data_IF_373477634728
#
_entry.id   IF_373477634728
#
_cell.length_a   1.000
_cell.length_b   1.000
_cell.length_c   1.000
_cell.angle_alpha   90.00
_cell.angle_beta   90.00
_cell.angle_gamma   90.00
#
_symmetry.space_group_name_H-M   'P 1'
#
loop_
_entity.id
_entity.type
_entity.pdbx_description
1 polymer ?
#
# COMPACT_ATOMS: atom_id res chain seq x y z
N UNK A 1 -19.19 52.38 16.36
CA UNK A 1 -18.32 51.24 15.31
C UNK A 1 -17.55 50.74 15.63
N UNK A 2 -16.61 51.07 16.52
CA UNK A 2 -15.11 50.48 17.13
C UNK A 2 -15.95 49.48 18.24
N UNK A 3 -16.53 49.73 19.07
CA UNK A 3 -17.03 49.09 20.00
C UNK A 3 -17.53 47.43 19.16
N UNK A 4 -18.79 47.67 18.25
CA UNK A 4 -19.54 46.69 17.26
C UNK A 4 -18.48 45.61 16.51
N UNK A 5 -17.51 46.24 15.76
CA UNK A 5 -16.16 45.34 15.12
C UNK A 5 -15.54 44.68 16.62
N UNK A 6 -14.62 45.25 17.62
CA UNK A 6 -14.26 44.27 18.69
C UNK A 6 -15.02 43.52 19.12
N UNK A 7 -16.52 43.37 19.72
CA UNK A 7 -17.32 42.33 19.72
C UNK A 7 -17.85 41.56 18.80
N UNK A 8 -17.65 41.78 17.50
CA UNK A 8 -17.97 40.74 16.58
C UNK A 8 -16.99 39.72 16.22
N UNK A 9 -15.25 40.49 16.53
CA UNK A 9 -14.00 39.93 16.63
C UNK A 9 -14.56 38.56 17.42
N UNK A 10 -14.53 38.98 18.89
CA UNK A 10 -14.41 38.18 19.79
C UNK A 10 -15.16 37.28 19.99
N UNK A 11 -16.35 37.60 19.40
CA UNK A 11 -17.50 36.03 19.15
C UNK A 11 -17.17 35.16 18.16
N UNK A 12 -16.43 35.89 17.04
CA UNK A 12 -16.39 35.22 16.11
C UNK A 12 -14.50 34.16 16.22
N UNK A 13 -13.93 34.82 17.40
CA UNK A 13 -12.98 34.07 17.83
C UNK A 13 -13.45 32.99 19.01
N UNK A 14 -14.33 33.74 19.44
CA UNK A 14 -15.14 32.58 20.47
C UNK A 14 -16.04 31.21 20.20
N UNK A 15 -16.66 31.12 18.93
CA UNK A 15 -17.31 30.50 17.87
C UNK A 15 -16.17 29.50 17.34
N UNK A 16 -15.05 30.17 16.90
CA UNK A 16 -13.88 29.46 16.28
C UNK A 16 -13.32 28.98 17.24
N UNK A 17 -13.24 28.58 18.46
CA UNK A 17 -12.52 28.62 19.77
C UNK A 17 -13.99 27.05 19.91
N UNK A 18 -14.88 27.49 19.79
CA UNK A 18 -16.20 26.21 20.27
C UNK A 18 -16.60 25.11 19.21
N UNK A 19 -15.97 25.60 17.46
CA UNK A 19 -16.03 25.20 16.72
C UNK A 19 -14.84 24.23 16.28
N UNK A 20 -13.76 24.54 17.14
CA UNK A 20 -12.29 24.01 16.75
C UNK A 20 -12.47 23.66 18.80
N UNK A 21 -13.29 23.12 18.95
CA UNK A 21 -12.82 22.13 20.57
C UNK A 21 -13.64 21.11 20.20
N UNK A 22 -12.85 20.51 19.05
CA UNK A 22 -12.83 18.83 18.36
C UNK A 22 -11.09 18.62 18.58
N UNK A 23 -10.70 19.57 19.17
CA UNK A 23 -9.10 18.78 19.33
C UNK A 23 -9.11 17.60 20.34
N UNK A 24 -8.01 16.53 19.17
CA UNK A 24 -8.36 15.42 20.14
C UNK A 24 -6.96 15.66 21.03
N UNK A 25 -7.29 14.87 22.63
CA UNK A 25 -6.22 15.12 23.03
C UNK A 25 -5.49 13.65 23.22
N UNK A 26 -4.09 14.14 23.30
CA UNK A 26 -2.89 12.89 22.90
C UNK A 26 -2.37 12.79 24.18
N UNK A 27 -1.69 11.54 24.40
CA UNK A 27 -0.28 11.60 24.77
C UNK A 27 0.71 11.45 23.98
N UNK A 28 2.11 11.29 24.34
CA UNK A 28 3.12 11.32 23.30
C UNK A 28 3.58 10.07 24.73
N UNK A 29 3.75 8.37 23.63
CA UNK A 29 4.55 8.31 24.68
C UNK A 29 6.15 8.23 24.54
N UNK A 30 7.30 8.10 25.99
CA UNK A 30 8.30 8.83 26.24
C UNK A 30 8.73 9.89 26.72
N UNK A 31 9.91 10.14 26.79
CA UNK A 31 10.56 11.42 27.56
C UNK A 31 11.76 11.63 26.95
N UNK A 32 12.01 11.37 25.80
CA UNK A 32 12.91 11.39 24.71
C UNK A 32 13.56 12.71 24.45
N UNK A 33 14.77 13.12 23.65
CA UNK A 33 14.74 14.59 22.76
C UNK A 33 13.87 14.41 22.01
N UNK A 34 13.23 13.15 21.20
CA UNK A 34 12.18 13.21 20.29
C UNK A 34 11.00 13.73 20.29
N UNK A 35 10.36 12.85 21.42
CA UNK A 35 9.31 13.29 22.63
C UNK A 35 8.65 14.61 23.06
N UNK A 36 10.25 15.22 23.17
CA UNK A 36 10.29 16.42 23.79
C UNK A 36 10.12 17.37 22.51
N UNK A 37 10.57 16.81 21.23
CA UNK A 37 11.02 17.92 20.04
C UNK A 37 8.99 17.76 19.35
N UNK A 38 8.93 16.50 19.37
CA UNK A 38 7.20 16.39 19.30
C UNK A 38 6.12 17.21 19.92
N UNK A 39 6.06 17.56 21.16
CA UNK A 39 5.62 18.75 21.97
C UNK A 39 5.69 19.87 21.44
N UNK A 40 7.15 20.04 21.18
CA UNK A 40 6.96 21.25 20.71
C UNK A 40 6.35 21.79 19.29
N UNK A 41 6.24 20.49 18.16
CA UNK A 41 6.44 20.51 17.21
C UNK A 41 4.71 20.64 17.21
N UNK A 42 3.84 20.26 17.69
CA UNK A 42 2.16 20.12 18.19
C UNK A 42 2.12 21.17 19.00
N UNK A 43 2.58 22.05 19.70
CA UNK A 43 2.01 23.01 20.16
C UNK A 43 0.75 24.04 19.61
N UNK A 44 1.22 24.82 18.35
CA UNK A 44 0.01 25.31 17.38
C UNK A 44 -0.90 24.52 16.65
N UNK A 45 -0.84 23.10 16.75
CA UNK A 45 -1.58 22.16 15.64
C UNK A 45 -3.05 22.62 16.34
N UNK A 46 -4.29 22.47 15.23
CA UNK A 46 -5.53 22.79 15.45
C UNK A 46 -6.33 21.70 15.65
N UNK A 47 -5.50 20.24 15.38
CA UNK A 47 -6.35 19.30 15.52
C UNK A 47 -5.85 18.29 17.06
N UNK A 48 -4.89 18.30 17.62
CA UNK A 48 -4.14 17.92 18.39
C UNK A 48 -3.40 18.63 19.25
N UNK A 49 -4.21 17.78 20.70
CA UNK A 49 -3.80 18.77 22.06
C UNK A 49 -3.06 17.62 22.74
N UNK A 50 -1.58 18.21 23.05
CA UNK A 50 -0.88 17.47 23.92
C UNK A 50 -1.60 17.29 25.57
N UNK A 51 -1.23 16.47 26.07
CA UNK A 51 -1.71 16.47 27.45
C UNK A 51 -1.06 16.36 28.50
N UNK A 52 0.00 15.25 27.63
CA UNK A 52 1.27 14.67 28.22
C UNK A 52 2.35 13.70 28.31
N UNK A 53 2.87 13.21 28.56
CA UNK A 53 3.94 12.28 28.28
C UNK A 53 3.70 10.70 28.71
N UNK A 54 3.94 10.12 28.42
CA UNK A 54 2.99 8.78 28.77
C UNK A 54 4.26 7.67 29.16
N UNK A 55 5.12 6.55 30.04
CA UNK A 55 5.98 6.20 30.17
C UNK A 55 5.99 4.82 30.91
N UNK A 56 6.26 3.82 31.05
CA UNK A 56 6.23 2.40 31.18
C UNK A 56 7.17 2.52 32.41
N UNK A 57 7.02 1.85 33.45
CA UNK A 57 7.85 1.83 35.22
C UNK A 57 7.53 2.59 35.56
N UNK A 58 7.88 2.44 37.12
CA UNK A 58 8.26 3.29 38.44
C UNK A 58 9.02 4.09 38.21
N UNK A 59 9.06 5.41 38.09
CA UNK A 59 10.10 6.24 38.25
C UNK A 59 9.41 7.33 39.00
N UNK A 60 9.87 7.67 40.11
CA UNK A 60 9.46 8.80 40.94
C UNK A 60 10.31 10.40 40.98
N UNK A 61 11.02 10.25 40.15
CA UNK A 61 12.01 11.80 40.19
C UNK A 61 11.26 12.84 39.31
N UNK A 62 10.77 12.48 38.36
CA UNK A 62 10.54 13.31 37.10
C UNK A 62 8.71 13.33 37.17
N UNK A 63 7.67 14.51 37.69
CA UNK A 63 6.93 14.30 37.61
C UNK A 63 6.27 15.55 36.18
N UNK A 64 7.25 16.30 36.01
CA UNK A 64 6.94 17.18 34.93
C UNK A 64 8.24 17.45 34.14
N UNK A 65 7.59 17.45 31.90
CA UNK A 65 9.00 17.49 31.06
C UNK A 65 8.02 18.54 30.49
N UNK A 66 8.45 19.78 29.65
CA UNK A 66 8.47 20.50 29.02
C UNK A 66 7.14 21.07 29.36
N UNK A 67 6.73 21.22 30.39
CA UNK A 67 5.29 22.01 30.98
C UNK A 67 4.10 21.29 31.06
N UNK A 68 4.73 19.85 30.88
CA UNK A 68 3.35 18.86 30.54
C UNK A 68 3.81 17.81 31.67
N UNK A 69 2.19 16.72 32.62
CA UNK A 69 2.81 16.01 33.42
C UNK A 69 3.35 14.55 32.64
N UNK A 70 4.04 13.77 33.47
CA UNK A 70 4.51 12.90 32.81
C UNK A 70 3.84 11.62 33.78
N UNK A 71 3.09 10.98 33.07
CA UNK A 71 2.49 9.70 33.68
C UNK A 71 3.00 8.16 33.52
N UNK A 72 3.01 7.31 34.88
CA UNK A 72 4.22 6.72 34.63
C UNK A 72 3.10 5.17 34.77
N UNK A 73 3.39 4.39 33.91
CA UNK A 73 2.08 2.73 34.55
C UNK A 73 3.05 1.83 34.47
N UNK A 74 2.46 0.67 35.21
CA UNK A 74 2.68 -0.92 35.40
C UNK A 74 1.93 -1.74 34.33
N UNK A 75 0.55 -0.94 34.44
CA UNK A 75 -0.36 -1.85 34.30
C UNK A 75 -1.79 -0.95 33.86
N UNK A 76 -2.65 -2.26 33.22
CA UNK A 76 -3.73 -1.27 32.18
C UNK A 76 -4.75 -0.30 33.19
N UNK A 77 -4.94 -0.67 34.51
CA UNK A 77 -5.93 -0.27 35.18
C UNK A 77 -5.16 1.24 35.51
N UNK A 78 -4.05 1.30 35.32
CA UNK A 78 -3.15 2.63 35.81
C UNK A 78 -3.72 3.78 34.58
N UNK A 79 -3.23 3.18 33.47
CA UNK A 79 -3.97 3.43 32.21
C UNK A 79 -5.21 4.03 32.18
N UNK A 80 -6.09 3.08 32.01
CA UNK A 80 -7.38 3.39 32.19
C UNK A 80 -7.56 5.10 33.06
N UNK A 81 -7.35 4.60 34.52
CA UNK A 81 -7.60 6.02 35.06
C UNK A 81 -7.51 7.28 34.41
N UNK A 82 -6.17 7.18 33.65
CA UNK A 82 -5.47 8.24 33.26
C UNK A 82 -6.11 8.74 31.87
N UNK A 83 -6.50 8.05 30.91
CA UNK A 83 -6.94 8.00 29.71
C UNK A 83 -8.96 8.69 29.82
N UNK A 84 -9.57 8.17 31.35
CA UNK A 84 -10.92 8.60 31.62
C UNK A 84 -10.93 9.96 32.04
N UNK A 85 -9.93 9.95 32.94
CA UNK A 85 -9.71 11.40 33.93
C UNK A 85 -9.50 12.76 32.92
N UNK A 86 -8.81 12.57 31.56
CA UNK A 86 -8.31 13.66 31.01
C UNK A 86 -8.83 13.74 29.72
N UNK A 87 -9.55 12.85 29.18
CA UNK A 87 -10.67 12.56 28.22
C UNK A 87 -9.21 12.36 26.96
N UNK A 88 -8.60 11.67 27.01
CA UNK A 88 -7.70 11.08 26.33
C UNK A 88 -8.22 10.23 25.20
N UNK A 89 -7.83 10.76 23.53
CA UNK A 89 -8.88 10.16 22.57
C UNK A 89 -7.97 8.85 21.86
N UNK A 90 -6.13 9.31 22.18
CA UNK A 90 -5.14 8.62 21.21
C UNK A 90 -3.41 9.17 22.09
N UNK A 91 -2.82 7.89 21.59
CA UNK A 91 -1.18 8.55 22.11
C UNK A 91 -0.23 8.58 20.64
N UNK A 92 0.72 9.10 20.93
CA UNK A 92 1.69 9.38 19.55
C UNK A 92 2.64 8.79 20.57
N UNK A 93 3.76 7.70 19.32
CA UNK A 93 4.42 7.65 19.27
C UNK A 93 5.53 8.48 18.45
N UNK A 94 6.69 8.57 19.03
CA UNK A 94 8.28 9.43 18.76
C UNK A 94 8.52 8.49 17.42
N UNK A 95 8.75 7.00 17.79
CA UNK A 95 9.43 6.25 16.59
C UNK A 95 8.19 4.90 16.60
N UNK A 96 8.76 4.12 15.58
CA UNK A 96 8.03 2.78 15.33
C UNK A 96 8.31 1.76 16.04
N UNK A 97 9.61 1.75 16.68
CA UNK A 97 10.40 1.09 17.80
C UNK A 97 10.00 0.88 18.94
N UNK A 98 9.28 2.05 19.23
CA UNK A 98 8.44 2.36 20.33
C UNK A 98 7.01 1.86 20.65
N UNK A 99 6.63 1.47 19.13
CA UNK A 99 5.31 0.70 19.31
C UNK A 99 5.35 -0.84 19.49
N UNK A 100 6.68 -1.25 19.33
CA UNK A 100 6.84 -2.80 19.59
C UNK A 100 7.45 -3.22 21.09
N UNK A 101 7.42 -1.84 21.78
CA UNK A 101 7.74 -2.23 23.41
C UNK A 101 6.53 -2.77 23.98
N UNK A 102 7.22 -4.18 25.58
CA UNK A 102 5.97 -4.51 25.98
C UNK A 102 5.00 -5.63 25.05
N UNK A 103 5.74 -6.16 24.36
CA UNK A 103 5.06 -6.91 23.26
C UNK A 103 3.52 -6.47 22.52
N UNK A 104 3.84 -5.64 22.52
CA UNK A 104 2.71 -4.88 21.23
C UNK A 104 1.35 -4.50 22.40
N UNK A 105 1.82 -4.88 23.97
CA UNK A 105 0.66 -4.30 25.27
C UNK A 105 0.00 -3.10 24.65
N UNK A 106 0.82 -2.56 24.83
CA UNK A 106 0.00 -0.76 24.73
C UNK A 106 -0.55 -0.79 23.49
N UNK A 107 -0.37 -0.70 22.03
CA UNK A 107 -1.19 -1.06 21.12
C UNK A 107 -2.22 -1.83 21.52
N UNK A 108 -2.39 -2.95 21.70
CA UNK A 108 -3.50 -3.89 22.34
C UNK A 108 -4.67 -3.30 22.96
N UNK A 109 -4.35 -2.45 23.89
CA UNK A 109 -5.14 -1.54 25.38
C UNK A 109 -5.59 -0.26 24.33
N UNK A 110 -5.02 0.39 23.25
CA UNK A 110 -5.41 1.56 23.04
C UNK A 110 -6.38 0.74 21.65
N UNK A 111 -6.21 -0.35 20.85
CA UNK A 111 -7.37 -0.82 20.13
C UNK A 111 -8.86 -1.06 21.13
N UNK A 112 -7.98 -1.92 22.54
CA UNK A 112 -9.43 -2.76 23.20
C UNK A 112 -10.49 -1.26 23.42
N UNK A 113 -10.07 -0.01 23.76
CA UNK A 113 -10.58 1.41 24.27
C UNK A 113 -10.82 1.98 22.81
N UNK A 114 -10.93 1.80 22.16
CA UNK A 114 -10.88 3.25 21.03
C UNK A 114 -10.40 4.18 21.24
N UNK A 115 -9.01 4.00 21.24
CA UNK A 115 -8.03 5.21 21.42
C UNK A 115 -7.19 5.03 19.92
N UNK A 116 -6.88 6.38 19.43
CA UNK A 116 -6.11 6.60 18.38
C UNK A 116 -4.74 6.26 18.70
N UNK A 117 -4.16 5.43 18.08
CA UNK A 117 -2.74 4.97 18.02
C UNK A 117 -1.99 5.83 16.64
N UNK A 118 -1.25 6.76 16.69
CA UNK A 118 -0.54 7.81 15.96
C UNK A 118 0.99 7.31 16.05
N UNK A 119 1.58 7.85 15.16
CA UNK A 119 3.12 8.25 14.44
C UNK A 119 3.47 9.46 14.33
N UNK A 120 4.37 9.65 14.63
CA UNK A 120 5.30 10.75 13.84
C UNK A 120 6.29 10.42 12.62
N UNK A 121 6.21 11.01 11.41
CA UNK A 121 7.09 10.05 10.43
C UNK A 121 8.46 10.81 10.76
N UNK A 122 9.59 10.31 10.46
CA UNK A 122 10.98 10.33 11.03
C UNK A 122 10.86 11.91 9.68
N UNK A 123 12.49 12.51 10.24
CA UNK A 123 12.47 13.93 9.53
C UNK A 123 13.13 13.71 8.11
N UNK A 124 13.81 12.42 7.48
CA UNK A 124 13.76 11.99 6.31
C UNK A 124 12.54 12.32 5.55
N UNK A 125 11.03 12.06 5.74
CA UNK A 125 10.08 12.17 5.21
C UNK A 125 9.28 13.27 5.10
N UNK A 126 10.29 14.64 5.54
CA UNK A 126 9.27 16.05 6.41
C UNK A 126 9.23 16.53 4.34
N UNK A 127 8.58 17.15 4.21
CA UNK A 127 8.06 17.49 2.70
C UNK A 127 8.70 19.30 2.81
N UNK A 128 9.27 20.04 2.10
CA UNK A 128 9.78 21.34 1.85
C UNK A 128 8.59 22.31 2.19
N UNK A 129 7.56 21.93 1.76
CA UNK A 129 6.11 23.13 2.65
C UNK A 129 6.04 23.14 3.62
N UNK A 130 6.35 23.08 5.06
CA UNK A 130 6.12 22.90 6.14
C UNK A 130 4.68 22.57 6.76
N UNK A 131 4.07 22.24 5.89
CA UNK A 131 2.57 21.86 6.74
C UNK A 131 2.44 20.38 7.82
N UNK A 132 2.42 20.44 8.66
CA UNK A 132 2.87 19.69 9.96
C UNK A 132 1.43 18.99 10.16
N UNK A 133 -0.21 19.24 9.53
CA UNK A 133 -1.30 18.54 9.77
C UNK A 133 -1.00 17.30 8.78
N UNK A 134 -0.31 17.06 8.06
CA UNK A 134 -0.45 15.88 7.31
C UNK A 134 1.23 14.79 8.13
N UNK A 135 1.85 14.88 9.50
CA UNK A 135 2.97 14.51 9.68
C UNK A 135 2.54 13.15 10.97
N UNK A 136 1.42 13.57 11.42
CA UNK A 136 0.63 12.72 12.39
C UNK A 136 -0.55 11.96 11.88
N UNK A 137 -0.24 10.94 11.67
CA UNK A 137 -1.12 9.67 10.84
C UNK A 137 -1.68 8.11 12.32
N UNK A 138 -2.57 8.12 11.53
CA UNK A 138 -2.67 6.55 11.85
C UNK A 138 -1.69 5.65 11.87
N UNK A 139 -1.23 4.54 12.43
CA UNK A 139 -0.86 3.66 12.48
C UNK A 139 -0.84 2.55 11.23
N UNK A 140 -0.39 2.95 9.86
CA UNK A 140 -0.70 1.90 9.15
C UNK A 140 -0.46 0.28 8.76
N UNK A 141 -0.76 -0.42 7.83
CA UNK A 141 0.18 -1.87 7.96
C UNK A 141 0.83 -1.64 7.64
N UNK A 142 1.76 -0.82 6.60
CA UNK A 142 3.10 -0.59 6.20
C UNK A 142 3.96 -0.54 6.80
N UNK A 143 3.35 0.24 7.94
CA UNK A 143 4.83 0.67 9.54
C UNK A 143 5.52 -0.74 10.15
N UNK A 144 4.27 -1.90 10.12
CA UNK A 144 4.98 -3.04 10.54
C UNK A 144 5.70 -4.00 10.12
N UNK A 145 6.17 -3.35 8.66
CA UNK A 145 7.26 -3.98 8.30
C UNK A 145 8.68 -3.82 9.08
N UNK A 146 8.71 -2.72 9.58
CA UNK A 146 9.76 -2.79 10.48
C UNK A 146 11.39 -2.19 9.63
N UNK A 147 11.11 -1.85 8.40
CA UNK A 147 12.61 -1.59 7.47
C UNK A 147 11.90 -0.75 6.04
N UNK A 148 12.79 0.20 6.29
CA UNK A 148 12.84 1.52 5.28
C UNK A 148 12.02 0.53 3.72
N UNK A 149 11.28 1.06 3.02
CA UNK A 149 10.48 0.98 1.66
C UNK A 149 12.21 0.86 0.46
N UNK A 150 12.23 0.01 -0.17
CA UNK A 150 12.93 0.05 -1.29
C UNK A 150 12.95 0.87 -1.96
N UNK A 151 13.73 2.21 -1.99
CA UNK A 151 13.59 3.65 -3.03
C UNK A 151 14.50 3.20 -4.03
N UNK A 152 13.55 3.28 -5.65
CA UNK A 152 14.31 2.88 -6.98
C UNK A 152 13.91 4.29 -7.68
N UNK A 153 15.44 4.38 -8.26
CA UNK A 153 15.85 5.96 -8.99
C UNK A 153 14.80 5.38 -10.15
N UNK A 154 13.30 6.15 -9.75
CA UNK A 154 12.46 6.20 -11.01
C UNK A 154 13.26 6.78 -12.59
N UNK A 155 13.78 8.18 -12.52
CA UNK A 155 13.98 8.83 -13.52
C UNK A 155 14.88 8.20 -14.79
N UNK A 156 16.00 6.87 -14.03
CA UNK A 156 16.89 6.28 -14.85
C UNK A 156 15.41 5.20 -15.83
N UNK A 157 14.69 4.67 -15.27
CA UNK A 157 13.31 4.03 -15.46
C UNK A 157 12.55 4.90 -16.63
N UNK A 158 12.16 6.27 -16.21
CA UNK A 158 11.55 6.60 -16.96
C UNK A 158 11.94 6.78 -18.45
N UNK A 159 12.85 6.93 -18.56
CA UNK A 159 13.25 6.98 -20.12
C UNK A 159 12.77 5.89 -21.15
N UNK A 160 12.86 4.09 -20.12
CA UNK A 160 12.20 3.31 -20.98
C UNK A 160 11.16 3.13 -21.42
N UNK A 161 10.12 4.26 -20.73
CA UNK A 161 8.81 4.41 -20.88
C UNK A 161 8.33 5.51 -21.65
N UNK A 162 9.01 6.35 -21.72
CA UNK A 162 8.99 7.68 -22.46
C UNK A 162 8.40 7.54 -23.65
N UNK A 163 7.06 7.87 -23.87
CA UNK A 163 6.48 8.53 -25.21
C UNK A 163 5.47 7.18 -25.84
N UNK A 164 5.88 6.05 -25.05
CA UNK A 164 5.34 4.93 -25.15
C UNK A 164 4.22 4.27 -25.05
N UNK A 165 3.36 3.47 -25.92
CA UNK A 165 2.09 2.84 -25.41
C UNK A 165 2.21 1.84 -24.13
N UNK A 166 1.64 1.50 -23.54
CA UNK A 166 1.87 0.57 -22.35
C UNK A 166 0.94 -0.39 -22.18
N UNK A 167 -0.02 -1.37 -22.47
CA UNK A 167 -0.96 -2.37 -21.76
C UNK A 167 -0.42 -2.65 -20.57
N UNK A 168 -1.16 -3.19 -19.74
CA UNK A 168 -1.43 -3.63 -18.43
C UNK A 168 -2.43 -4.59 -18.49
N UNK A 169 -2.58 -5.81 -18.13
CA UNK A 169 -3.25 -6.79 -18.13
C UNK A 169 -3.47 -6.87 -16.50
N UNK A 170 -4.90 -7.80 -16.04
CA UNK A 170 -5.01 -7.56 -14.59
C UNK A 170 -5.19 -5.77 -13.94
N UNK A 171 -5.25 -4.83 -14.61
CA UNK A 171 -5.44 -3.33 -14.41
C UNK A 171 -6.39 -3.30 -13.01
N UNK A 172 -6.96 -3.89 -13.08
CA UNK A 172 -7.85 -3.78 -11.77
C UNK A 172 -7.73 -4.53 -10.50
N UNK A 173 -6.25 -5.21 -10.69
CA UNK A 173 -5.96 -6.30 -9.49
C UNK A 173 -5.02 -5.32 -8.38
N UNK A 174 -5.04 -5.58 -7.60
CA UNK A 174 -3.82 -4.53 -6.69
C UNK A 174 -2.84 -4.38 -7.51
N UNK A 175 -1.91 -5.24 -8.10
CA UNK A 175 -0.62 -4.97 -9.05
C UNK A 175 -0.75 -3.81 -10.35
N UNK A 176 -2.13 -4.53 -10.64
CA UNK A 176 -2.24 -4.12 -11.64
C UNK A 176 -2.49 -2.36 -11.68
N UNK A 177 -3.70 -1.98 -10.83
CA UNK A 177 -4.12 -0.85 -10.76
C UNK A 177 -2.92 0.22 -10.37
N UNK A 178 -2.05 -0.17 -9.09
CA UNK A 178 -0.85 0.21 -9.00
C UNK A 178 0.39 0.77 -10.02
N UNK A 179 0.45 -0.16 -10.73
CA UNK A 179 1.12 -0.07 -12.10
C UNK A 179 1.29 0.92 -13.12
N UNK A 180 -0.45 0.95 -12.80
CA UNK A 180 -0.84 1.87 -13.77
C UNK A 180 -0.37 3.25 -13.41
N UNK A 181 -0.88 3.66 -11.99
CA UNK A 181 -0.94 4.98 -11.16
C UNK A 181 0.73 5.53 -11.25
N UNK A 182 1.97 4.59 -11.04
CA UNK A 182 3.12 4.61 -11.12
C UNK A 182 3.33 5.00 -12.48
N UNK A 183 2.79 4.14 -13.60
CA UNK A 183 3.50 4.81 -15.10
C UNK A 183 3.28 6.04 -15.59
N UNK A 184 1.92 6.52 -15.08
CA UNK A 184 1.63 7.65 -15.33
C UNK A 184 2.99 9.34 -15.14
N UNK A 185 3.68 8.80 -14.06
CA UNK A 185 4.82 9.75 -13.52
C UNK A 185 5.69 9.93 -14.77
N UNK A 186 5.67 8.39 -15.45
CA UNK A 186 7.26 8.03 -16.27
C UNK A 186 7.08 8.65 -17.96
N UNK A 187 5.74 9.21 -17.65
CA UNK A 187 5.68 10.23 -19.38
C UNK A 187 5.29 9.28 -20.43
N UNK A 188 4.33 8.13 -19.89
CA UNK A 188 3.70 7.29 -21.16
C UNK A 188 3.02 7.96 -22.04
N UNK A 189 2.99 7.84 -23.62
CA UNK A 189 2.19 7.94 -24.17
C UNK A 189 0.52 7.62 -24.31
N UNK A 190 0.31 6.23 -23.84
CA UNK A 190 -0.62 5.67 -23.27
C UNK A 190 -0.96 4.78 -22.71
N UNK A 191 -2.04 4.39 -21.91
CA UNK A 191 -2.20 3.73 -21.41
C UNK A 191 -3.29 2.69 -21.26
N UNK A 192 -2.96 1.26 -21.72
CA UNK A 192 -3.98 0.54 -22.61
C UNK A 192 -4.39 -0.21 -20.40
N UNK A 193 -5.47 -0.50 -20.13
CA UNK A 193 -5.99 -0.82 -19.08
C UNK A 193 -6.69 -1.91 -19.06
N UNK A 194 -6.62 -3.50 -19.07
CA UNK A 194 -6.92 -4.45 -19.66
C UNK A 194 -7.63 -5.68 -18.49
N UNK A 195 -8.93 -5.99 -18.34
CA UNK A 195 -9.23 -6.64 -17.06
C UNK A 195 -10.46 -6.92 -17.24
N UNK A 196 -10.61 -8.33 -16.41
CA UNK A 196 -12.11 -8.75 -17.14
C UNK A 196 -13.34 -8.49 -15.92
N UNK A 197 -12.85 -7.77 -14.63
CA UNK A 197 -13.22 -7.42 -13.51
C UNK A 197 -14.25 -6.15 -14.27
N UNK A 198 -15.12 -6.00 -14.44
CA UNK A 198 -16.03 -4.87 -14.94
C UNK A 198 -16.13 -3.78 -13.77
N UNK A 199 -16.56 -3.92 -12.78
CA UNK A 199 -16.34 -3.03 -11.60
C UNK A 199 -15.43 -2.34 -11.06
N UNK A 200 -14.36 -3.61 -10.90
CA UNK A 200 -13.32 -2.91 -10.32
C UNK A 200 -12.57 -2.05 -11.14
N UNK A 201 -12.70 -2.00 -12.73
CA UNK A 201 -12.13 -1.45 -13.60
C UNK A 201 -12.65 -0.21 -13.75
N UNK A 202 -14.20 0.20 -13.51
CA UNK A 202 -14.91 0.88 -13.87
C UNK A 202 -14.20 2.03 -12.27
N UNK A 203 -13.93 1.57 -11.47
CA UNK A 203 -13.79 2.08 -9.94
C UNK A 203 -12.13 2.79 -10.59
N UNK A 204 -11.15 2.11 -11.21
CA UNK A 204 -10.09 2.70 -11.40
C UNK A 204 -9.97 3.96 -12.58
N UNK A 205 -10.56 3.63 -13.96
CA UNK A 205 -11.35 4.81 -14.39
C UNK A 205 -11.73 6.03 -13.65
N UNK A 206 -12.99 5.75 -12.92
CA UNK A 206 -13.14 6.75 -12.32
C UNK A 206 -11.82 7.88 -11.49
N UNK A 207 -11.02 6.92 -11.11
CA UNK A 207 -9.88 7.13 -9.88
C UNK A 207 -9.17 8.36 -10.93
N UNK A 208 -8.80 7.62 -12.20
CA UNK A 208 -7.66 8.04 -13.10
C UNK A 208 -8.44 9.27 -13.99
N UNK A 209 -9.60 9.37 -14.08
CA UNK A 209 -10.25 10.50 -14.62
C UNK A 209 -10.57 11.69 -14.13
N UNK A 210 -10.43 11.58 -12.20
CA UNK A 210 -10.32 12.90 -11.16
C UNK A 210 -8.63 13.13 -11.08
N UNK A 211 -8.13 11.89 -11.12
CA UNK A 211 -6.62 12.25 -10.21
C UNK A 211 -5.32 12.56 -11.58
N UNK A 212 -5.65 11.99 -12.64
CA UNK A 212 -4.32 12.21 -14.16
C UNK A 212 -5.53 12.26 -15.12
N UNK A 213 -6.45 13.09 -14.84
CA UNK A 213 -6.84 14.26 -16.55
C UNK A 213 -5.92 14.38 -17.83
N UNK A 214 -4.87 14.39 -17.42
CA UNK A 214 -3.89 14.91 -18.69
C UNK A 214 -3.64 13.32 -19.29
N UNK A 215 -3.62 12.33 -18.68
CA UNK A 215 -3.13 11.07 -19.42
C UNK A 215 -4.22 10.45 -19.98
N UNK A 216 -3.57 10.09 -21.59
CA UNK A 216 -4.20 9.77 -23.02
C UNK A 216 -4.49 8.04 -21.93
N UNK A 217 -5.90 7.40 -21.21
CA UNK A 217 -5.85 6.26 -20.88
C UNK A 217 -7.14 5.49 -21.50
N UNK A 218 -7.12 4.02 -21.53
CA UNK A 218 -8.14 3.48 -22.15
C UNK A 218 -8.39 2.14 -21.39
N UNK A 219 -9.76 1.89 -20.78
CA UNK A 219 -10.12 0.90 -19.63
C UNK A 219 -10.81 0.30 -21.24
N UNK A 220 -10.66 -1.43 -20.98
CA UNK A 220 -10.97 -2.21 -21.69
C UNK A 220 -11.43 -3.72 -20.99
N UNK A 221 -12.80 -3.63 -21.21
CA UNK A 221 -13.07 -4.83 -20.55
C UNK A 221 -12.96 -6.23 -21.11
N UNK A 222 -12.14 -7.01 -21.25
CA UNK A 222 -11.93 -8.34 -21.57
C UNK A 222 -11.13 -9.34 -20.84
N UNK A 223 -10.90 -10.70 -21.39
CA UNK A 223 -10.27 -12.51 -20.46
C UNK A 223 -9.51 -12.13 -21.11
N UNK A 224 -7.83 -12.59 -20.49
CA UNK A 224 -6.70 -12.75 -21.30
C UNK A 224 -6.86 -14.56 -22.07
N UNK A 225 -8.05 -14.96 -21.59
CA UNK A 225 -8.37 -16.60 -22.19
C UNK A 225 -9.27 -16.19 -23.69
N UNK A 226 -9.79 -15.33 -23.96
CA UNK A 226 -10.91 -15.04 -25.00
C UNK A 226 -9.35 -14.54 -26.42
N UNK A 227 -8.53 -15.20 -26.91
CA UNK A 227 -7.99 -14.73 -28.06
C UNK A 227 -8.09 -13.69 -28.93
N UNK A 228 -8.62 -14.17 -29.58
CA UNK A 228 -9.08 -12.76 -30.24
C UNK A 228 -9.71 -11.04 -29.77
N UNK A 229 -10.14 -11.41 -28.31
CA UNK A 229 -9.96 -9.81 -27.51
C UNK A 229 -8.77 -9.32 -27.06
N UNK A 230 -7.71 -10.61 -26.70
CA UNK A 230 -6.30 -10.14 -26.70
C UNK A 230 -5.88 -9.62 -27.85
N UNK A 231 -6.17 -9.92 -29.26
CA UNK A 231 -5.65 -9.61 -30.44
C UNK A 231 -6.05 -8.20 -30.65
N UNK A 232 -7.46 -8.35 -30.23
CA UNK A 232 -7.99 -6.91 -30.55
C UNK A 232 -7.52 -5.86 -29.79
N UNK A 233 -6.97 -5.94 -28.96
CA UNK A 233 -5.86 -4.87 -28.28
C UNK A 233 -4.35 -4.68 -28.52
N UNK A 234 -4.14 -5.60 -29.28
CA UNK A 234 -2.53 -5.10 -29.65
C UNK A 234 -2.68 -5.04 -30.88
N UNK A 235 -4.33 -5.33 -31.86
CA UNK A 235 -4.36 -4.44 -33.66
C UNK A 235 -4.57 -2.83 -33.30
N UNK A 236 -5.50 -2.69 -32.32
CA UNK A 236 -6.09 -1.44 -32.22
C UNK A 236 -4.72 0.05 -31.35
N UNK A 237 -4.19 -0.65 -30.56
CA UNK A 237 -3.20 -0.19 -29.70
C UNK A 237 -2.09 -0.18 -29.73
N UNK A 238 -1.67 -1.15 -30.49
CA UNK A 238 -0.02 -1.45 -30.82
C UNK A 238 1.14 -1.48 -29.47
N UNK A 239 0.86 -1.78 -28.61
CA UNK A 239 1.53 -1.70 -27.45
C UNK A 239 3.31 -1.82 -27.58
N UNK A 240 3.75 -0.83 -26.94
CA UNK A 240 5.79 -1.25 -27.21
C UNK A 240 5.29 -2.15 -25.95
N UNK A 241 5.04 -1.78 -24.65
CA UNK A 241 5.67 -2.34 -23.16
C UNK A 241 4.31 -3.05 -22.39
N UNK A 242 4.23 -4.07 -22.38
CA UNK A 242 3.36 -5.31 -21.76
C UNK A 242 3.68 -5.72 -20.27
N UNK A 243 2.72 -4.79 -19.36
CA UNK A 243 2.74 -5.44 -18.31
C UNK A 243 1.86 -6.64 -17.80
N UNK A 244 2.52 -7.68 -17.77
CA UNK A 244 0.96 -8.92 -17.49
C UNK A 244 1.24 -9.00 -15.96
N UNK A 245 -0.17 -8.70 -15.27
CA UNK A 245 -0.25 -8.98 -13.85
C UNK A 245 -1.91 -9.72 -13.49
N UNK A 246 -2.35 -10.00 -14.99
CA UNK A 246 -4.07 -10.89 -15.38
C UNK A 246 -3.35 -12.59 -14.48
N UNK A 247 -3.90 -12.62 -13.10
CA UNK A 247 -3.73 -13.92 -13.07
C UNK A 247 -4.80 -14.59 -11.86
N UNK A 248 -5.18 -15.85 -11.56
CA UNK A 248 -5.82 -16.14 -10.38
C UNK A 248 -4.22 -16.64 -9.77
N UNK A 249 -4.80 -16.27 -8.00
CA UNK A 249 -3.53 -16.02 -7.05
C UNK A 249 -4.24 -16.79 -5.89
N UNK A 250 -5.44 -17.14 -5.57
CA UNK A 250 -5.96 -17.67 -4.39
C UNK A 250 -5.48 -19.20 -4.42
N UNK A 251 -4.71 -19.60 -3.16
CA UNK A 251 -4.06 -21.40 -3.84
C UNK A 251 -5.20 -22.19 -3.11
N UNK A 252 -6.43 -22.12 -2.20
CA UNK A 252 -7.42 -22.82 -2.24
C UNK A 252 -8.61 -23.03 -3.50
N UNK A 253 -8.64 -21.88 -3.88
CA UNK A 253 -9.73 -21.62 -4.81
C UNK A 253 -8.97 -22.14 -5.98
N UNK A 254 -7.80 -22.56 -6.02
CA UNK A 254 -7.25 -22.65 -7.37
C UNK A 254 -6.97 -24.18 -7.73
N UNK A 255 -6.85 -25.01 -6.11
CA UNK A 255 -6.64 -26.75 -5.81
C UNK A 255 -8.23 -27.31 -6.34
N UNK A 256 -9.33 -26.09 -6.20
CA UNK A 256 -10.82 -27.09 -6.20
C UNK A 256 -11.11 -26.62 -7.90
N UNK A 257 -10.66 -25.71 -8.30
CA UNK A 257 -10.48 -25.06 -9.40
C UNK A 257 -9.35 -25.33 -10.87
N UNK A 258 -8.58 -26.50 -10.59
CA UNK A 258 -7.41 -26.27 -11.06
C UNK A 258 -7.55 -25.69 -12.96
N UNK A 259 -8.26 -26.59 -13.54
CA UNK A 259 -8.64 -26.16 -14.85
C UNK A 259 -8.82 -24.45 -15.58
N UNK A 260 -9.60 -23.85 -14.12
CA UNK A 260 -9.17 -22.37 -14.39
C UNK A 260 -7.89 -21.79 -14.20
N UNK A 261 -7.14 -22.33 -13.55
CA UNK A 261 -5.49 -22.00 -13.07
C UNK A 261 -5.11 -22.22 -14.70
N UNK A 262 -5.12 -23.49 -14.92
CA UNK A 262 -4.20 -23.32 -16.05
C UNK A 262 -4.64 -22.51 -17.78
N UNK A 263 -6.53 -22.37 -17.60
CA UNK A 263 -6.85 -21.30 -18.36
C UNK A 263 -6.26 -19.91 -18.39
N UNK A 264 -6.32 -19.20 -17.07
CA UNK A 264 -5.49 -18.32 -16.97
C UNK A 264 -4.36 -18.30 -16.68
N UNK A 265 -3.62 -18.79 -15.87
CA UNK A 265 -2.43 -18.51 -16.20
C UNK A 265 -1.80 -19.17 -16.69
N UNK A 266 -1.53 -20.30 -17.37
CA UNK A 266 -1.28 -20.87 -18.64
C UNK A 266 -1.49 -20.26 -19.75
N UNK A 267 -2.86 -20.34 -20.73
CA UNK A 267 -2.67 -19.89 -21.51
C UNK A 267 -3.23 -18.44 -22.09
N UNK A 268 -4.00 -17.86 -21.06
CA UNK A 268 -3.93 -16.64 -21.07
C UNK A 268 -2.65 -15.55 -21.26
N UNK A 269 -1.24 -16.35 -20.11
CA UNK A 269 -0.30 -15.64 -20.35
C UNK A 269 0.33 -16.27 -21.80
N UNK A 270 0.33 -17.09 -22.27
CA UNK A 270 0.73 -17.60 -23.46
C UNK A 270 0.25 -16.67 -24.54
N UNK A 271 -1.07 -16.34 -24.86
CA UNK A 271 -1.88 -15.63 -25.26
C UNK A 271 -1.63 -14.19 -25.47
N UNK A 272 -1.20 -13.53 -24.67
CA UNK A 272 -0.68 -12.79 -24.41
C UNK A 272 0.63 -12.43 -24.77
N UNK A 273 1.89 -13.24 -24.53
CA UNK A 273 3.06 -13.45 -25.10
C UNK A 273 3.21 -13.53 -26.48
N UNK A 274 2.12 -14.50 -27.18
CA UNK A 274 2.40 -14.49 -28.38
C UNK A 274 1.77 -13.58 -29.41
N UNK A 275 0.99 -12.64 -28.71
CA UNK A 275 0.39 -11.65 -29.53
C UNK A 275 1.64 -10.28 -29.18
N UNK A 276 2.37 -10.56 -28.38
CA UNK A 276 3.03 -9.29 -27.73
C UNK A 276 4.22 -9.68 -28.89
N UNK A 277 4.86 -11.42 -28.93
CA UNK A 277 5.32 -11.25 -30.15
C UNK A 277 4.86 -10.41 -31.71
N UNK A 278 3.79 -11.48 -32.48
CA UNK A 278 2.89 -10.99 -33.40
C UNK A 278 2.74 -9.80 -33.63
N UNK A 279 2.57 -8.67 -32.87
CA UNK A 279 2.79 -7.14 -32.82
C UNK A 279 4.00 -6.47 -32.64
N UNK A 280 5.20 -7.36 -32.36
CA UNK A 280 6.07 -6.60 -32.05
C UNK A 280 6.56 -5.33 -31.52
N UNK A 281 5.71 -5.91 -30.22
CA UNK A 281 6.35 -5.24 -28.48
C UNK A 281 7.67 -5.68 -28.60
N UNK A 282 8.17 -4.64 -27.85
CA UNK A 282 9.72 -4.34 -27.42
C UNK A 282 10.17 -5.21 -25.63
N UNK A 283 9.09 -5.22 -24.97
CA UNK A 283 8.93 -6.01 -23.83
C UNK A 283 7.74 -5.84 -23.66
N UNK A 284 8.00 -7.23 -22.58
CA UNK A 284 6.54 -8.41 -22.05
C UNK A 284 7.08 -8.28 -20.49
N UNK A 285 6.90 -7.85 -19.59
CA UNK A 285 6.71 -7.92 -17.97
C UNK A 285 5.57 -9.42 -17.70
N UNK A 286 6.02 -10.20 -17.22
CA UNK A 286 5.17 -10.90 -16.36
C UNK A 286 5.85 -11.29 -15.06
N UNK A 287 4.40 -10.50 -14.23
CA UNK A 287 4.13 -10.78 -12.95
C UNK A 287 3.81 -12.17 -12.67
N UNK A 288 5.11 -12.58 -11.45
CA UNK A 288 4.87 -13.90 -11.20
C UNK A 288 5.28 -13.97 -9.90
N UNK A 289 5.07 -15.26 -8.86
CA UNK A 289 5.02 -15.74 -7.30
C UNK A 289 6.29 -15.96 -6.86
N UNK A 290 6.67 -16.00 -5.78
CA UNK A 290 7.42 -16.71 -4.68
C UNK A 290 7.10 -18.74 -4.63
N UNK A 291 5.68 -18.55 -4.80
CA UNK A 291 5.24 -19.77 -5.13
C UNK A 291 5.13 -20.64 -6.65
N UNK A 292 5.69 -19.98 -7.29
CA UNK A 292 6.33 -20.89 -8.92
C UNK A 292 7.72 -21.18 -8.56
N UNK A 293 8.13 -21.04 -7.37
CA UNK A 293 9.73 -21.72 -7.15
C UNK A 293 9.25 -22.83 -6.23
N UNK A 294 10.22 -24.44 -6.94
CA UNK A 294 9.61 -25.45 -6.51
C UNK A 294 8.07 -25.66 -6.32
N UNK A 295 7.12 -25.50 -7.05
CA UNK A 295 5.73 -25.32 -6.46
C UNK A 295 5.39 -26.66 -6.33
N UNK A 296 4.85 -26.23 -5.17
CA UNK A 296 3.68 -27.50 -4.08
C UNK A 296 2.18 -27.29 -4.72
N UNK A 297 1.85 -26.62 -5.37
CA UNK A 297 0.15 -26.25 -4.79
C UNK A 297 0.06 -25.77 -6.48
N UNK A 298 -1.29 -26.49 -7.41
CA UNK A 298 -2.07 -25.80 -8.70
C UNK A 298 -1.76 -24.87 -9.06
N UNK A 299 -2.09 -23.47 -8.19
CA UNK A 299 -1.45 -22.23 -8.57
C UNK A 299 -0.05 -21.67 -8.83
N UNK A 300 0.77 -22.23 -8.01
CA UNK A 300 2.01 -22.26 -8.28
C UNK A 300 2.31 -22.97 -9.18
N UNK A 301 1.81 -24.28 -9.68
CA UNK A 301 2.45 -25.03 -10.54
C UNK A 301 2.29 -24.19 -12.20
N UNK A 302 0.73 -23.68 -11.80
CA UNK A 302 0.54 -23.14 -13.21
C UNK A 302 1.29 -21.80 -13.48
N UNK A 303 1.57 -20.84 -12.34
CA UNK A 303 2.78 -19.85 -12.53
C UNK A 303 3.58 -20.38 -13.74
N UNK A 304 4.14 -21.34 -12.70
CA UNK A 304 5.70 -22.09 -13.36
C UNK A 304 5.56 -22.27 -14.55
N UNK A 305 4.53 -23.12 -15.55
CA UNK A 305 4.40 -23.05 -16.21
C UNK A 305 4.16 -22.23 -17.18
N UNK A 306 3.29 -20.97 -17.03
CA UNK A 306 3.45 -19.72 -17.75
C UNK A 306 4.81 -19.08 -17.84
N UNK A 307 5.52 -19.01 -16.53
CA UNK A 307 6.75 -18.66 -16.96
C UNK A 307 7.84 -19.36 -18.06
N UNK A 308 8.19 -20.83 -17.64
CA UNK A 308 8.59 -21.49 -18.43
C UNK A 308 8.31 -21.40 -20.31
N UNK A 309 6.83 -21.44 -20.56
CA UNK A 309 6.53 -20.82 -21.77
C UNK A 309 7.36 -19.26 -22.24
N UNK A 310 6.72 -18.21 -21.70
CA UNK A 310 7.20 -17.16 -21.78
C UNK A 310 9.06 -17.14 -21.78
N UNK A 311 9.70 -17.80 -21.15
CA UNK A 311 10.86 -17.99 -21.13
C UNK A 311 11.81 -18.47 -21.89
N UNK A 312 10.99 -19.92 -22.52
CA UNK A 312 11.18 -20.48 -24.29
C UNK A 312 10.69 -19.77 -25.11
N UNK A 313 9.96 -19.01 -24.93
CA UNK A 313 9.44 -18.29 -26.02
C UNK A 313 10.66 -17.00 -26.68
N UNK A 314 11.16 -16.52 -25.32
CA UNK A 314 11.97 -15.49 -25.21
C UNK A 314 13.58 -16.14 -26.14
N UNK A 315 13.97 -17.46 -25.56
CA UNK A 315 15.39 -18.34 -25.94
C UNK A 315 15.11 -18.27 -27.31
N UNK A 316 13.98 -18.93 -28.39
CA UNK A 316 13.43 -18.83 -29.53
C UNK A 316 13.82 -18.24 -30.20
N UNK A 317 13.53 -17.05 -29.49
CA UNK A 317 13.39 -15.47 -30.57
C UNK A 317 14.93 -14.92 -30.32
N UNK A 318 16.18 -15.36 -29.75
CA UNK A 318 17.56 -14.96 -29.07
C UNK A 318 18.06 -15.82 -30.12
N UNK A 319 17.79 -17.08 -30.21
CA UNK A 319 18.09 -18.63 -31.10
C UNK A 319 18.09 -18.29 -32.51
N UNK A 320 16.70 -17.35 -32.68
CA UNK A 320 16.45 -17.20 -34.45
C UNK A 320 15.66 -17.86 -34.84
N UNK A 321 14.67 -19.28 -33.83
CA UNK A 321 13.91 -19.84 -33.89
C UNK A 321 12.32 -19.42 -34.56
N UNK A 322 12.11 -18.18 -33.58
CA UNK A 322 10.90 -17.53 -33.61
C UNK A 322 11.24 -15.99 -34.34
N UNK A 323 10.43 -15.49 -35.20
CA UNK A 323 10.87 -14.17 -35.82
C UNK A 323 10.08 -13.39 -34.90
N UNK A 324 10.67 -12.38 -34.35
CA UNK A 324 10.62 -11.21 -33.20
C UNK A 324 11.38 -10.53 -32.80
N UNK A 325 11.18 -9.30 -31.63
CA UNK A 325 12.40 -8.77 -31.25
C UNK A 325 11.58 -8.31 -29.61
N UNK A 326 10.60 -9.13 -29.33
CA UNK A 326 10.27 -9.12 -27.98
C UNK A 326 11.06 -9.58 -26.39
N UNK A 327 11.59 -8.72 -25.85
CA UNK A 327 12.02 -9.42 -24.90
C UNK A 327 11.22 -9.45 -23.57
N UNK A 328 11.23 -10.81 -23.01
CA UNK A 328 10.51 -11.45 -21.97
C UNK A 328 11.39 -11.48 -20.53
N UNK A 329 11.03 -10.64 -19.70
CA UNK A 329 11.08 -10.44 -18.14
C UNK A 329 10.08 -11.03 -17.37
N UNK A 330 10.60 -11.98 -16.05
CA UNK A 330 9.72 -12.48 -15.61
C UNK A 330 10.19 -11.91 -14.00
N UNK A 331 9.28 -11.36 -13.28
CA UNK A 331 9.47 -11.05 -12.07
C UNK A 331 8.72 -11.85 -11.16
N UNK A 332 9.39 -12.09 -9.94
CA UNK A 332 8.78 -12.88 -8.62
C UNK A 332 8.88 -11.99 -7.38
N UNK A 333 7.72 -11.97 -6.77
CA UNK A 333 7.68 -11.55 -5.63
C UNK A 333 6.95 -12.44 -4.91
N UNK A 334 6.98 -12.21 -3.36
CA UNK A 334 6.21 -12.73 -1.86
C UNK A 334 5.12 -12.10 -1.72
N UNK A 335 4.55 -12.17 -0.69
CA UNK A 335 3.27 -11.37 -0.23
C UNK A 335 3.22 -10.11 -0.50
N UNK A 336 2.43 -9.30 -0.61
CA UNK A 336 2.24 -8.17 -0.73
C UNK A 336 0.99 -7.42 0.48
N UNK A 337 1.51 -6.40 0.94
CA UNK A 337 0.28 -6.26 2.34
C UNK A 337 -0.66 -5.17 1.58
N UNK A 338 -1.76 -5.63 2.24
CA UNK A 338 -2.94 -5.14 1.87
C UNK A 338 -3.60 -5.15 0.82
N UNK A 339 -2.86 -6.65 -0.06
CA UNK A 339 -3.67 -6.65 -1.51
C UNK A 339 -5.41 -7.47 -1.59
N UNK A 340 -6.22 -7.09 -2.26
CA UNK A 340 -7.57 -8.05 -1.87
C UNK A 340 -7.03 -9.24 -1.62
N UNK A 341 -8.08 -9.72 -0.82
CA UNK A 341 -8.15 -11.45 -0.51
C UNK A 341 -6.77 -11.90 0.15
N UNK A 342 -6.07 -10.95 0.81
CA UNK A 342 -4.83 -11.33 1.25
C UNK A 342 -4.65 -11.64 2.71
N UNK A 343 -4.09 -12.71 3.75
CA UNK A 343 -4.21 -12.66 4.83
C UNK A 343 -4.03 -11.48 5.93
N UNK A 344 -4.01 -10.47 5.93
CA UNK A 344 -3.69 -9.02 6.59
C UNK A 344 -5.39 -8.43 6.88
N UNK A 345 -5.67 -8.36 5.24
CA UNK A 345 -7.12 -7.98 5.61
C UNK A 345 -8.11 -9.25 6.31
N UNK A 346 -7.90 -10.62 6.07
CA UNK A 346 -8.19 -11.41 6.75
C UNK A 346 -8.22 -11.51 7.93
N UNK A 347 -7.20 -11.45 8.72
CA UNK A 347 -6.82 -11.37 10.22
C UNK A 347 -7.40 -10.07 10.87
N UNK A 348 -7.43 -8.80 9.77
CA UNK A 348 -8.15 -7.56 10.39
C UNK A 348 -9.49 -7.68 10.93
N UNK A 349 -10.28 -8.22 9.81
CA UNK A 349 -12.13 -8.88 9.70
C UNK A 349 -12.22 -9.56 11.19
N UNK A 350 -11.34 -10.87 11.05
CA UNK A 350 -11.44 -11.69 12.16
C UNK A 350 -11.23 -10.99 13.62
N UNK A 351 -10.45 -10.38 13.70
CA UNK A 351 -9.80 -9.39 14.51
C UNK A 351 -10.87 -8.83 15.11
N UNK A 352 -11.49 -7.85 14.33
CA UNK A 352 -12.89 -7.17 14.48
C UNK A 352 -13.55 -7.86 14.99
N UNK A 353 -14.24 -8.69 14.58
CA UNK A 353 -15.48 -10.25 14.92
C UNK A 353 -14.90 -10.96 16.09
N UNK A 354 -14.31 -10.58 16.99
CA UNK A 354 -13.50 -10.72 18.13
C UNK A 354 -12.42 -12.19 18.22
N UNK A 355 -12.09 -12.51 17.13
CA UNK A 355 -11.45 -13.93 17.12
C UNK A 355 -11.79 -15.32 16.61
N UNK A 356 -11.50 -16.16 17.04
CA UNK A 356 -9.93 -16.22 16.86
C UNK A 356 -9.61 -16.27 15.35
N UNK A 357 -7.99 -15.75 14.93
CA UNK A 357 -6.95 -15.51 14.01
C UNK A 357 -6.69 -16.89 13.32
N UNK A 358 -6.73 -17.20 12.05
CA UNK A 358 -6.30 -18.67 11.64
C UNK A 358 -5.62 -18.52 11.22
N UNK A 359 -4.44 -19.07 12.03
CA UNK A 359 -3.09 -19.47 11.41
C UNK A 359 -3.05 -21.13 10.48
N UNK A 360 -2.42 -21.19 9.45
CA UNK A 360 -2.44 -21.97 8.71
C UNK A 360 -1.40 -23.06 9.57
N UNK A 361 0.51 -22.65 9.95
CA UNK A 361 0.99 -23.42 10.46
C UNK A 361 1.89 -22.30 11.85
N UNK A 362 2.38 -22.64 12.82
CA UNK A 362 2.47 -21.87 13.82
C UNK A 362 4.45 -21.01 13.18
N UNK A 363 5.09 -22.28 12.80
CA UNK A 363 6.21 -22.25 11.94
C UNK A 363 6.16 -20.90 10.54
N UNK A 364 4.98 -20.55 9.98
CA UNK A 364 5.06 -20.39 8.56
C UNK A 364 5.83 -19.10 8.51
N UNK A 365 6.45 -18.86 7.41
CA UNK A 365 7.85 -17.90 7.21
C UNK A 365 7.26 -17.21 6.08
N UNK A 366 6.48 -15.93 5.95
CA UNK A 366 6.28 -15.17 4.90
C UNK A 366 7.30 -13.74 4.64
N UNK A 367 7.54 -13.42 3.54
CA UNK A 367 7.77 -11.97 3.10
C UNK A 367 6.89 -11.42 2.81
N UNK A 368 6.93 -10.04 2.98
CA UNK A 368 6.09 -9.14 2.74
C UNK A 368 6.97 -8.06 2.32
N UNK A 369 6.43 -7.36 1.67
CA UNK A 369 6.51 -5.77 0.75
C UNK A 369 5.47 -5.14 0.70
N UNK A 370 4.91 -3.46 0.38
CA UNK A 370 4.56 -2.68 -0.01
C UNK A 370 3.67 -3.19 -1.41
N UNK A 371 2.74 -2.69 -1.76
CA UNK A 371 2.28 -2.81 -3.14
C UNK A 371 3.14 -2.04 -3.73
N UNK A 372 3.49 -0.44 -3.91
CA UNK A 372 4.01 0.40 -4.44
C UNK A 372 5.69 0.22 -4.39
N UNK A 373 6.10 -0.70 -3.68
CA UNK A 373 7.63 -1.30 -3.90
C UNK A 373 7.65 -2.73 -4.64
N UNK A 374 6.67 -3.10 -4.35
CA UNK A 374 6.64 -4.86 -5.60
C UNK A 374 6.33 -3.95 -7.16
N UNK A 375 5.59 -3.02 -7.47
CA UNK A 375 5.55 -2.15 -8.56
C UNK A 375 6.61 -1.62 -8.99
N UNK A 376 7.20 -0.89 -8.03
CA UNK A 376 8.90 0.06 -8.32
C UNK A 376 9.84 -1.07 -9.38
N UNK A 377 10.09 -2.22 -8.60
CA UNK A 377 10.66 -3.41 -8.97
C UNK A 377 10.39 -4.14 -9.40
N UNK A 378 9.24 -4.25 -10.06
CA UNK A 378 8.74 -4.78 -11.44
C UNK A 378 8.97 -3.83 -12.83
N UNK A 379 9.21 -3.00 -12.39
CA UNK A 379 8.86 -1.37 -13.73
C UNK A 379 11.26 -1.30 -14.15
#
# INVERSE_FOLDING_TARGET
MTVFRVSLIITYDLLLDWVNKKNTRILIYGTDEESVALKLRLRDSSHYKVAGFYVYGRNNSRRRLADLPIYYFENDSDVDYIIRKRGIKGILFSRYEDTRLEENRLLEYCKSNDLKTLIAPTISEADSDGNFHQWVRPIKIEDLLGRAEININLRQVAAEFRGKVVLVTGAAGSIGSELCRQLVGLGIRKLVMFDSAETPLHNVRLEFEKNYPDIDFIPVIGDVRVKERVRMVFENYHPQVVFHAAAYKHVPLMEENPCEAVLVNVTGSRQVADMAVEYGAEKMIMVSTDKAVNPANVMGCSKRLAEIYVQSLGCAIREGKVQGRTKFITTRFGNVLGSNGSVIPRFKEQIENGGPVTVTHPDIIRFFMTIPEACRLVM
#
